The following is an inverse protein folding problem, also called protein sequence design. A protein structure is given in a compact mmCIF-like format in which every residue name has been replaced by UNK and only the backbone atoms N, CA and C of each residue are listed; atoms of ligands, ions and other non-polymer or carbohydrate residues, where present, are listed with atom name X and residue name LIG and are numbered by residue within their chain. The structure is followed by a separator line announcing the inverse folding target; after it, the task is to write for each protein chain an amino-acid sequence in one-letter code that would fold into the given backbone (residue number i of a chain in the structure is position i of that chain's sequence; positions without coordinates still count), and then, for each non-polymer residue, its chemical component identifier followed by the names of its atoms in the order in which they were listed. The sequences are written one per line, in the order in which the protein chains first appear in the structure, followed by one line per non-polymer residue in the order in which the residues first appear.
data_IF_202668891068
#
_entry.id   IF_202668891068
#
_cell.length_a   1.000
_cell.length_b   1.000
_cell.length_c   1.000
_cell.angle_alpha   90.00
_cell.angle_beta   90.00
_cell.angle_gamma   90.00
#
_symmetry.space_group_name_H-M   'P 1'
#
loop_
_entity.id
_entity.type
_entity.pdbx_description
1 polymer ?
#
# COMPACT_ATOMS: atom_id res chain seq x y z
N UNK A 1 -7.12 14.79 -3.45
CA UNK A 1 -6.88 14.49 -5.11
C UNK A 1 -6.66 12.86 -5.22
N UNK A 2 -5.41 12.19 -4.56
CA UNK A 2 -5.02 11.40 -5.14
C UNK A 2 -5.72 10.29 -4.43
N UNK A 3 -6.41 10.54 -3.05
CA UNK A 3 -7.66 9.41 -3.06
C UNK A 3 -8.63 9.12 -3.70
N UNK A 4 -9.10 10.11 -4.51
CA UNK A 4 -10.42 10.13 -5.12
C UNK A 4 -10.04 8.97 -6.27
N UNK A 5 -9.04 9.36 -7.28
CA UNK A 5 -7.94 8.99 -8.14
C UNK A 5 -8.07 7.20 -7.75
N UNK A 6 -7.68 6.98 -6.94
CA UNK A 6 -7.11 5.62 -6.50
C UNK A 6 -8.75 4.76 -6.16
N UNK A 7 -9.29 5.43 -5.61
CA UNK A 7 -10.99 5.07 -5.03
C UNK A 7 -11.60 4.59 -6.28
N UNK A 8 -11.63 5.57 -7.33
CA UNK A 8 -12.43 5.52 -8.79
C UNK A 8 -11.59 4.36 -9.73
N UNK A 9 -10.06 4.04 -9.51
CA UNK A 9 -9.42 3.21 -10.57
C UNK A 9 -9.75 1.72 -9.63
N UNK A 10 -9.84 1.65 -8.50
CA UNK A 10 -10.45 0.18 -7.70
C UNK A 10 -12.03 -0.07 -8.11
N UNK A 11 -12.89 1.17 -7.98
CA UNK A 11 -14.39 1.01 -8.32
C UNK A 11 -14.89 0.55 -9.52
N UNK A 12 -13.92 1.48 -10.69
CA UNK A 12 -14.45 1.05 -12.02
C UNK A 12 -13.52 0.20 -12.67
N UNK A 13 -12.33 -0.35 -12.41
CA UNK A 13 -10.91 -1.07 -13.17
C UNK A 13 -10.88 -2.07 -12.32
N UNK A 14 -11.28 -2.08 -10.87
CA UNK A 14 -10.48 -3.42 -10.18
C UNK A 14 -11.73 -4.15 -9.82
N UNK A 15 -13.01 -3.92 -9.67
CA UNK A 15 -14.03 -4.48 -8.70
C UNK A 15 -13.62 -5.75 -8.12
N UNK A 16 -12.27 -6.19 -7.56
CA UNK A 16 -12.45 -7.27 -6.13
C UNK A 16 -13.39 -8.11 -6.35
N UNK A 17 -13.73 -9.72 -6.51
CA UNK A 17 -14.56 -9.80 -6.34
C UNK A 17 -13.80 -11.33 -4.93
N UNK A 18 -13.98 -11.44 -3.67
CA UNK A 18 -13.59 -12.22 -3.30
C UNK A 18 -14.17 -13.74 -3.23
N UNK A 19 -13.15 -14.68 -3.22
CA UNK A 19 -14.00 -15.83 -3.34
C UNK A 19 -13.79 -16.62 -1.66
N UNK A 20 -15.05 -16.45 -1.09
CA UNK A 20 -14.89 -17.09 0.31
C UNK A 20 -15.30 -18.68 -0.22
N UNK A 21 -14.71 -19.78 1.08
CA UNK A 21 -13.96 -19.52 2.06
C UNK A 21 -12.09 -19.55 2.00
N UNK A 22 -11.73 -19.19 0.78
CA UNK A 22 -10.32 -18.92 0.59
C UNK A 22 -9.74 -17.90 0.37
N UNK A 23 -8.70 -16.99 0.65
CA UNK A 23 -8.28 -16.19 0.29
C UNK A 23 -7.67 -15.93 -1.24
N UNK A 24 -8.72 -15.90 -1.95
CA UNK A 24 -8.27 -15.97 -3.27
C UNK A 24 -9.57 -14.89 -4.02
N UNK A 25 -9.54 -14.18 -5.09
CA UNK A 25 -10.20 -13.27 -6.04
C UNK A 25 -9.78 -13.00 -6.83
N UNK A 26 -11.14 -12.88 -7.65
CA UNK A 26 -11.02 -12.17 -8.85
C UNK A 26 -11.15 -10.85 -9.45
N UNK A 27 -11.07 -10.41 -10.09
CA UNK A 27 -11.25 -8.96 -10.71
C UNK A 27 -12.09 -8.88 -11.67
N UNK A 28 -13.29 -8.01 -11.97
CA UNK A 28 -14.41 -8.30 -13.46
C UNK A 28 -14.64 -6.83 -13.85
N UNK A 29 -13.78 -6.06 -13.31
CA UNK A 29 -13.95 -4.89 -14.13
C UNK A 29 -13.64 -3.90 -15.08
N UNK A 30 -13.82 -2.88 -15.73
CA UNK A 30 -13.49 -2.63 -17.40
C UNK A 30 -12.18 -2.91 -17.55
N UNK A 31 -11.01 -2.68 -16.38
CA UNK A 31 -9.44 -3.40 -17.50
C UNK A 31 -9.50 -4.81 -17.94
N UNK A 32 -10.50 -5.21 -16.92
CA UNK A 32 -10.56 -6.60 -17.66
C UNK A 32 -11.12 -6.89 -18.96
N UNK A 33 -12.16 -6.02 -19.69
CA UNK A 33 -13.18 -6.38 -20.50
C UNK A 33 -12.45 -5.53 -21.34
N UNK A 34 -11.74 -4.22 -21.24
CA UNK A 34 -10.92 -3.45 -22.41
C UNK A 34 -9.72 -3.77 -22.66
N UNK A 35 -8.80 -3.90 -21.43
CA UNK A 35 -7.14 -4.04 -21.93
C UNK A 35 -6.69 -5.61 -21.42
N UNK A 36 -7.98 -6.70 -21.16
CA UNK A 36 -7.14 -7.97 -21.08
C UNK A 36 -6.35 -8.75 -19.70
N UNK A 37 -5.87 -7.73 -19.05
CA UNK A 37 -5.10 -7.25 -18.32
C UNK A 37 -5.29 -8.56 -16.85
N UNK A 38 -4.50 -9.10 -16.52
CA UNK A 38 -4.19 -10.27 -15.55
C UNK A 38 -4.43 -9.55 -14.00
N UNK A 39 -5.27 -10.60 -13.57
CA UNK A 39 -5.49 -10.07 -12.16
C UNK A 39 -4.37 -9.78 -11.26
N UNK A 40 -3.55 -10.27 -11.36
CA UNK A 40 -1.95 -9.59 -10.67
C UNK A 40 -1.84 -8.66 -11.23
N UNK A 41 -1.35 -7.99 -12.02
CA UNK A 41 -1.24 -6.24 -12.41
C UNK A 41 -1.91 -5.63 -11.87
N UNK A 42 -3.18 -5.90 -11.59
CA UNK A 42 -4.46 -5.34 -11.18
C UNK A 42 -4.03 -4.96 -9.41
N UNK A 43 -3.38 -6.36 -9.16
CA UNK A 43 -3.21 -6.12 -7.33
C UNK A 43 -2.06 -5.17 -7.53
N UNK A 44 -1.07 -5.73 -8.14
CA UNK A 44 0.25 -4.67 -8.45
C UNK A 44 -0.25 -3.02 -8.60
N UNK A 45 -0.79 -2.68 -9.69
CA UNK A 45 -1.20 -1.22 -9.78
C UNK A 45 -1.71 -1.00 -8.25
N UNK A 46 -2.68 -2.28 -7.99
CA UNK A 46 -3.32 -1.47 -6.51
C UNK A 46 -2.58 -1.07 -5.44
N UNK A 47 -2.00 -2.12 -5.02
CA UNK A 47 -0.57 -2.41 -3.91
C UNK A 47 0.35 -0.22 -4.60
N UNK A 48 0.71 -0.71 -5.23
CA UNK A 48 1.69 0.59 -5.83
C UNK A 48 1.15 2.09 -5.37
N UNK A 49 -0.43 2.29 -6.06
CA UNK A 49 -1.09 3.16 -5.00
C UNK A 49 -1.76 3.45 -3.80
N UNK A 50 -1.96 2.34 -2.99
CA UNK A 50 -2.70 2.13 -1.84
C UNK A 50 -1.10 2.88 -1.31
N UNK A 51 0.01 2.14 -1.58
CA UNK A 51 1.04 2.62 -0.98
C UNK A 51 1.56 4.11 -0.95
N UNK A 52 1.31 4.46 -2.69
CA UNK A 52 1.62 5.69 -2.51
C UNK A 52 0.51 6.70 -1.99
N UNK A 53 -0.60 6.71 -1.86
CA UNK A 53 -1.30 7.11 -1.07
C UNK A 53 -0.94 7.41 0.33
N UNK A 54 -0.87 6.38 1.45
CA UNK A 54 -0.23 6.47 2.49
C UNK A 54 1.36 7.71 2.46
N UNK A 55 1.98 7.24 1.68
CA UNK A 55 3.45 8.36 1.50
C UNK A 55 2.92 9.75 1.38
N UNK A 56 2.37 9.83 0.17
CA UNK A 56 1.81 11.46 0.03
C UNK A 56 1.04 11.66 1.58
N UNK A 57 0.45 11.46 1.76
CA UNK A 57 -0.13 11.80 3.47
C UNK A 57 1.21 11.59 4.16
N UNK A 58 1.92 11.06 4.64
CA UNK A 58 3.14 11.04 5.15
C UNK A 58 3.94 12.57 5.07
N UNK A 59 4.34 12.85 3.57
CA UNK A 59 4.88 13.53 3.00
C UNK A 59 3.94 15.43 3.50
N UNK A 60 2.69 14.98 3.26
CA UNK A 60 1.96 16.47 3.51
C UNK A 60 2.11 16.52 4.93
N UNK A 61 1.67 15.67 5.74
CA UNK A 61 2.03 15.72 7.23
C UNK A 61 3.48 16.71 7.49
N UNK A 62 4.82 16.21 7.10
CA UNK A 62 6.10 16.48 6.87
C UNK A 62 5.68 18.27 6.81
N UNK A 63 5.17 17.92 5.07
CA UNK A 63 5.64 19.47 4.80
C UNK A 63 4.66 20.43 5.97
N UNK A 64 3.50 19.99 6.31
CA UNK A 64 2.70 20.90 7.88
C UNK A 64 3.55 21.08 8.98
N UNK A 65 4.32 20.10 8.96
CA UNK A 65 4.75 20.49 10.02
C UNK A 65 6.44 20.93 10.20
N UNK A 66 7.10 21.20 9.24
CA UNK A 66 8.11 21.96 8.73
C UNK A 66 7.58 23.15 8.74
N UNK A 67 6.31 23.70 8.02
CA UNK A 67 5.90 25.36 7.69
C UNK A 67 5.54 25.47 9.40
N UNK A 68 4.95 25.01 10.47
CA UNK A 68 4.69 25.17 11.79
C UNK A 68 6.20 25.66 12.39
N UNK A 69 7.21 24.76 12.19
CA UNK A 69 8.72 24.86 12.55
C UNK A 69 9.43 26.19 12.49
N UNK A 70 8.92 26.45 11.11
CA UNK A 70 9.77 27.96 10.24
C UNK A 70 9.23 28.69 11.16
N UNK A 71 7.62 28.87 10.88
CA UNK A 71 7.00 30.17 11.24
C UNK A 71 7.24 30.15 12.70
N UNK A 72 7.27 29.49 14.04
CA UNK A 72 7.86 29.55 15.38
C UNK A 72 9.46 29.97 15.46
N UNK A 73 10.14 29.94 14.50
CA UNK A 73 11.53 30.38 14.48
C UNK A 73 12.63 28.94 15.29
N UNK A 74 11.32 28.32 16.10
CA UNK A 74 12.47 27.03 16.55
C UNK A 74 13.74 26.67 16.38
N UNK A 75 13.32 25.82 15.14
CA UNK A 75 14.43 25.43 14.02
C UNK A 75 14.55 25.70 12.73
N UNK A 76 15.58 26.33 12.04
CA UNK A 76 15.88 25.99 10.54
C UNK A 76 16.00 24.81 10.10
N UNK A 77 15.61 23.63 9.74
CA UNK A 77 15.35 22.78 9.56
C UNK A 77 15.82 22.11 7.88
N UNK A 78 16.86 21.49 7.82
CA UNK A 78 17.50 21.56 6.51
C UNK A 78 16.86 20.63 5.51
N UNK A 79 16.50 21.32 4.36
CA UNK A 79 15.99 20.92 3.64
C UNK A 79 16.14 19.70 2.78
N UNK A 80 17.33 19.30 3.07
CA UNK A 80 18.22 18.13 2.31
C UNK A 80 17.78 16.83 3.07
N UNK A 81 17.23 17.27 4.31
CA UNK A 81 16.86 15.55 5.38
C UNK A 81 15.09 16.04 4.64
N UNK A 82 14.33 16.89 4.16
CA UNK A 82 12.90 16.93 4.02
C UNK A 82 13.35 15.78 2.29
N UNK A 83 14.00 15.84 1.30
CA UNK A 83 14.41 15.96 0.28
C UNK A 83 14.69 14.28 0.33
N UNK A 84 15.47 13.79 1.19
CA UNK A 84 16.19 12.31 1.60
C UNK A 84 14.92 11.62 2.64
N UNK A 85 14.16 12.51 3.24
CA UNK A 85 12.86 11.57 3.19
C UNK A 85 11.58 11.20 2.20
N UNK A 86 11.48 11.61 1.54
CA UNK A 86 10.61 11.99 -0.01
C UNK A 86 11.15 11.24 -0.53
N UNK A 87 12.44 10.84 -1.07
CA UNK A 87 13.02 10.09 -2.07
C UNK A 87 12.85 8.46 -1.25
N UNK A 88 13.25 8.20 0.12
CA UNK A 88 13.35 6.89 0.83
C UNK A 88 11.42 6.55 0.57
N UNK A 89 10.27 7.67 0.58
CA UNK A 89 9.31 7.51 0.58
C UNK A 89 8.63 6.61 -0.81
N UNK A 90 9.24 7.68 -1.71
CA UNK A 90 8.94 7.04 -2.75
C UNK A 90 9.68 5.42 -3.21
N UNK A 91 10.90 5.63 -3.10
CA UNK A 91 11.27 3.98 -3.39
C UNK A 91 10.92 3.32 -2.97
N UNK A 92 10.61 3.36 -1.46
CA UNK A 92 9.44 2.23 -0.24
C UNK A 92 8.21 1.95 -1.33
N UNK A 93 7.77 3.02 -1.77
CA UNK A 93 6.41 2.12 -2.89
C UNK A 93 6.78 1.66 -3.85
N UNK A 94 7.67 2.00 -4.54
CA UNK A 94 8.35 1.72 -5.30
C UNK A 94 9.03 -0.26 -5.45
N UNK A 95 9.51 -0.47 -3.96
CA UNK A 95 10.08 -1.69 -3.80
C UNK A 95 9.26 -2.66 -3.17
N UNK A 96 7.53 -1.88 -2.47
CA UNK A 96 6.38 -2.70 -2.12
C UNK A 96 5.78 -3.48 -3.31
N UNK A 97 5.52 -2.46 -4.44
CA UNK A 97 4.86 -2.96 -5.98
C UNK A 97 5.94 -3.85 -6.67
N UNK A 98 7.34 -3.60 -6.37
CA UNK A 98 7.94 -4.80 -7.16
C UNK A 98 8.12 -6.35 -6.15
N UNK A 99 7.98 -5.92 -5.07
CA UNK A 99 7.91 -7.37 -4.17
C UNK A 99 6.36 -8.45 -4.56
N UNK A 100 5.32 -7.15 -4.72
CA UNK A 100 3.67 -7.73 -5.57
C UNK A 100 4.31 -8.35 -6.40
N UNK A 101 4.93 -7.67 -7.45
CA UNK A 101 4.88 -8.09 -9.08
C UNK A 101 6.13 -9.22 -9.17
N UNK A 102 7.20 -9.41 -8.54
CA UNK A 102 7.67 -10.50 -8.00
C UNK A 102 7.29 -11.90 -7.99
N UNK A 103 6.56 -11.46 -7.04
CA UNK A 103 5.11 -12.73 -6.23
C UNK A 103 4.50 -13.32 -7.19
N UNK A 104 4.44 -12.96 -8.38
CA UNK A 104 3.71 -13.84 -9.18
C UNK A 104 3.70 -15.30 -9.32
N UNK A 105 3.21 -16.21 -9.34
CA UNK A 105 2.91 -17.50 -9.44
C UNK A 105 1.75 -17.87 -10.86
N UNK A 106 1.93 -18.83 -11.28
CA UNK A 106 1.45 -19.76 -12.29
C UNK A 106 0.07 -20.17 -12.21
N UNK A 107 -0.93 -19.83 -13.16
CA UNK A 107 -2.04 -20.11 -12.50
C UNK A 107 -2.36 -21.84 -12.60
N UNK A 108 -1.31 -22.47 -12.86
CA UNK A 108 -1.65 -23.83 -13.13
C UNK A 108 -0.83 -24.29 -11.63
N UNK A 109 0.17 -23.76 -10.67
CA UNK A 109 0.81 -24.05 -9.56
C UNK A 109 -0.57 -23.42 -8.78
N UNK A 110 -1.00 -22.74 -9.09
CA UNK A 110 -2.37 -22.11 -7.88
C UNK A 110 -3.25 -23.11 -8.02
N UNK A 111 -3.74 -23.75 -9.12
CA UNK A 111 -4.40 -24.73 -9.24
C UNK A 111 -4.32 -25.46 -8.90
N UNK A 112 -3.13 -26.19 -9.22
CA UNK A 112 -2.36 -27.89 -8.54
C UNK A 112 -2.37 -27.78 -6.78
N UNK A 113 -2.28 -26.78 -6.12
CA UNK A 113 -2.42 -26.35 -4.64
C UNK A 113 -4.05 -26.36 -4.06
N UNK A 114 -5.03 -25.98 -4.78
CA UNK A 114 -6.34 -26.27 -4.26
C UNK A 114 -6.70 -27.38 -4.50
N UNK A 115 -6.04 -27.90 -6.05
CA UNK A 115 -6.48 -29.75 -5.82
C UNK A 115 -5.67 -30.42 -4.77
N UNK A 116 -4.89 -30.16 -4.29
CA UNK A 116 -4.04 -30.86 -3.74
C UNK A 116 -4.96 -30.70 -1.99
N UNK A 117 -5.24 -29.39 -1.35
CA UNK A 117 -5.77 -29.39 -0.44
C UNK A 117 -7.42 -29.05 -0.45
N UNK A 118 -7.95 -28.42 -1.20
CA UNK A 118 -9.60 -28.27 -1.02
C UNK A 118 -10.14 -28.66 -2.63
N UNK A 119 -9.90 -30.72 -2.79
CA UNK A 119 -10.68 -30.74 -4.04
C UNK A 119 -11.60 -30.95 -4.43
N UNK A 120 -13.06 -30.34 -3.33
CA UNK A 120 -14.33 -30.24 -3.63
C UNK A 120 -14.88 -29.10 -3.70
N UNK A 121 -13.66 -27.55 -3.96
CA UNK A 121 -13.93 -26.42 -4.54
C UNK A 121 -12.81 -26.24 -5.83
N UNK A 122 -11.99 -27.61 -6.24
CA UNK A 122 -11.17 -27.25 -7.71
C UNK A 122 -12.14 -27.04 -9.01
N UNK A 123 -13.52 -28.09 -9.17
CA UNK A 123 -14.00 -27.62 -9.93
C UNK A 123 -14.41 -26.46 -10.46
N UNK A 124 -14.92 -25.50 -9.42
CA UNK A 124 -15.22 -24.66 -9.15
C UNK A 124 -14.06 -23.49 -9.55
N UNK A 125 -13.51 -23.75 -9.37
CA UNK A 125 -12.31 -22.76 -9.33
C UNK A 125 -11.41 -22.78 -11.03
N UNK A 126 -11.78 -24.09 -11.92
CA UNK A 126 -11.36 -24.49 -12.83
C UNK A 126 -12.49 -23.53 -13.78
N UNK A 127 -13.75 -23.59 -13.46
CA UNK A 127 -14.75 -22.65 -14.26
C UNK A 127 -14.55 -21.50 -14.10
N UNK A 128 -13.59 -20.72 -13.29
CA UNK A 128 -13.25 -19.68 -13.38
C UNK A 128 -11.99 -19.17 -14.52
N UNK A 129 -12.44 -18.37 -15.15
CA UNK A 129 -11.29 -18.31 -16.52
C UNK A 129 -9.81 -17.18 -16.16
N UNK A 130 -9.96 -16.43 -14.73
CA UNK A 130 -9.01 -16.12 -14.09
C UNK A 130 -9.35 -16.00 -12.46
N UNK A 131 -8.42 -16.66 -11.37
CA UNK A 131 -8.25 -16.58 -10.12
C UNK A 131 -6.93 -16.07 -9.74
N UNK A 132 -6.91 -15.23 -8.77
CA UNK A 132 -5.46 -14.94 -8.06
C UNK A 132 -5.44 -15.57 -6.69
N UNK A 133 -4.80 -16.33 -5.89
CA UNK A 133 -4.33 -17.57 -5.31
C UNK A 133 -3.23 -17.20 -4.59
N UNK A 134 -3.27 -15.99 -3.35
CA UNK A 134 -2.13 -15.50 -2.20
C UNK A 134 -1.88 -16.69 -1.47
N UNK A 135 -1.22 -17.73 -2.33
CA UNK A 135 -0.33 -18.77 -1.63
C UNK A 135 0.87 -18.19 -0.78
N UNK A 136 0.92 -19.30 1.24
CA UNK A 136 2.15 -19.27 1.60
C UNK A 136 3.04 -19.36 1.44
N UNK A 137 3.94 -18.42 0.46
CA UNK A 137 5.24 -18.45 -0.51
C UNK A 137 6.19 -17.77 0.11
N UNK A 138 7.21 -18.17 -0.14
CA UNK A 138 8.96 -17.22 1.07
C UNK A 138 8.85 -15.39 -0.12
N UNK A 139 8.20 -15.79 -1.42
CA UNK A 139 8.40 -14.21 -2.09
C UNK A 139 6.81 -13.66 -1.81
N UNK A 140 5.92 -14.43 -1.01
CA UNK A 140 4.74 -13.27 -0.40
C UNK A 140 4.86 -13.13 1.01
N UNK A 141 5.94 -13.97 1.69
CA UNK A 141 6.32 -13.48 2.67
C UNK A 141 7.09 -12.55 2.86
N UNK A 142 8.31 -12.04 1.79
CA UNK A 142 9.27 -10.53 1.67
C UNK A 142 7.60 -9.90 1.27
N UNK A 143 6.74 -9.72 0.29
CA UNK A 143 5.88 -8.80 0.63
C UNK A 143 5.17 -8.24 1.93
N UNK A 144 4.92 -9.18 2.76
CA UNK A 144 4.41 -9.33 3.91
C UNK A 144 5.17 -8.40 5.07
N UNK A 145 6.72 -8.70 5.29
CA UNK A 145 7.79 -8.62 6.15
C UNK A 145 7.70 -6.66 5.56
N UNK A 146 7.71 -6.25 4.15
CA UNK A 146 7.86 -5.03 3.68
C UNK A 146 6.01 -4.32 4.18
N UNK A 147 5.54 -4.56 4.02
CA UNK A 147 3.97 -4.10 4.56
C UNK A 147 4.42 -4.16 5.82
N UNK A 148 4.39 -4.84 6.66
CA UNK A 148 4.77 -4.79 8.02
C UNK A 148 5.70 -3.87 8.23
N UNK A 149 7.24 -3.55 7.74
CA UNK A 149 8.12 -2.75 7.86
C UNK A 149 7.43 -0.66 7.72
N UNK A 150 7.18 -1.04 6.28
CA UNK A 150 6.16 0.35 5.88
C UNK A 150 5.05 0.71 6.93
N UNK A 151 4.26 -0.19 7.75
CA UNK A 151 2.93 0.80 8.61
C UNK A 151 4.18 0.71 9.58
N UNK A 152 4.87 0.21 10.16
CA UNK A 152 5.83 0.86 11.48
C UNK A 152 6.68 1.68 11.21
N UNK A 153 7.42 1.80 9.78
CA UNK A 153 7.75 2.95 9.94
C UNK A 153 7.17 4.41 9.61
N UNK A 154 5.62 4.24 8.87
CA UNK A 154 4.95 5.85 9.00
C UNK A 154 4.63 5.60 10.63
N UNK A 155 3.79 4.59 11.47
CA UNK A 155 3.48 5.08 12.81
C UNK A 155 5.09 5.47 13.93
N UNK A 156 5.95 5.37 13.45
CA UNK A 156 7.16 5.67 13.96
C UNK A 156 7.39 7.62 13.78
N UNK A 157 7.30 7.92 12.56
CA UNK A 157 7.09 8.62 11.79
C UNK A 157 6.05 9.93 12.66
N UNK A 158 4.53 9.46 12.58
CA UNK A 158 3.47 9.97 12.76
C UNK A 158 3.71 10.39 14.43
N UNK A 159 4.30 9.47 15.39
CA UNK A 159 4.54 9.26 16.66
C UNK A 159 5.13 10.56 17.13
N UNK A 160 6.05 10.49 16.23
CA UNK A 160 7.29 11.77 16.66
C UNK A 160 6.74 12.81 16.30
N UNK A 161 6.33 13.01 14.66
CA UNK A 161 5.68 14.41 14.82
C UNK A 161 4.59 14.99 15.94
N UNK A 162 3.86 14.04 16.22
CA UNK A 162 2.64 14.06 17.53
C UNK A 162 2.96 14.70 18.86
N UNK A 163 4.56 14.15 19.21
CA UNK A 163 5.48 14.58 20.37
C UNK A 163 5.99 15.75 20.22
N UNK A 164 6.10 16.12 18.47
CA UNK A 164 7.05 17.25 18.70
C UNK A 164 5.92 18.51 18.76
N UNK A 165 4.56 18.23 17.96
CA UNK A 165 3.61 19.11 18.57
C UNK A 165 3.09 19.86 19.31
N UNK A 166 2.70 18.38 20.25
CA UNK A 166 2.55 18.80 21.59
C UNK A 166 3.29 19.55 22.60
N UNK A 167 4.94 19.58 22.44
CA UNK A 167 6.05 19.85 23.08
C UNK A 167 5.66 21.73 22.31
N UNK A 168 5.28 21.83 21.61
CA UNK A 168 5.63 22.95 21.13
C UNK A 168 4.11 24.06 21.92
N UNK A 169 2.84 23.57 21.36
CA UNK A 169 1.56 23.88 22.26
C UNK A 169 1.73 23.81 23.37
N UNK A 170 2.70 23.68 24.37
CA UNK A 170 2.77 23.36 25.84
C UNK A 170 3.75 24.83 26.27
N UNK A 171 4.69 24.95 24.94
CA UNK A 171 5.46 26.45 25.04
C UNK A 171 5.00 27.57 24.90
N UNK A 172 3.71 27.72 23.60
CA UNK A 172 3.08 28.63 23.56
C UNK A 172 2.07 29.16 24.97
N UNK A 173 1.38 28.11 25.49
CA UNK A 173 0.46 28.12 26.60
C UNK A 173 1.47 28.88 27.95
N UNK A 174 2.17 28.37 28.15
CA UNK A 174 3.24 28.91 28.85
C UNK A 174 3.79 30.60 28.77
N UNK A 175 3.89 30.64 27.44
CA UNK A 175 4.60 32.14 27.20
C UNK A 175 3.12 33.00 27.17
N UNK A 176 1.78 33.21 27.11
CA UNK A 176 0.70 33.74 26.69
C UNK A 176 -0.02 34.14 28.56
N UNK A 177 0.53 33.26 29.50
CA UNK A 177 0.07 33.42 31.20
C UNK A 177 1.01 34.71 31.18
#
# INVERSE_FOLDING_TARGET
MSCIISDLNISLFMQPIGLFPLPSGYSCGIGRSAFRLTTHIHMTIFTFLLSGQIEVLTICFLRKHKAIMDLSSIQKSSDIKYFCIYFMCISYSCLIALSIFVSSESKEDQLRYVDQHFPSMSQKFRALDEFQFYMHNNRMMVFYILVFGGTTKTAIVVSSLSTVVSSIRFSDNVLTR
#
